data_IF_065359487997
#
_entry.id   IF_065359487997
#
_cell.length_a   1.000
_cell.length_b   1.000
_cell.length_c   1.000
_cell.angle_alpha   90.00
_cell.angle_beta   90.00
_cell.angle_gamma   90.00
#
_symmetry.space_group_name_H-M   'P 1'
#
loop_
_entity.id
_entity.type
_entity.pdbx_description
1 polymer ?
#
# COMPACT_ATOMS: atom_id res chain seq x y z
N UNK A 1 39.46 -8.38 3.69
CA UNK A 1 38.13 -8.64 2.60
C UNK A 1 38.21 -10.23 2.31
N UNK A 2 39.25 -10.79 1.89
CA UNK A 2 39.44 -12.38 1.44
C UNK A 2 39.11 -12.94 2.67
N UNK A 3 39.28 -12.93 3.85
CA UNK A 3 39.39 -13.66 5.25
C UNK A 3 37.76 -13.96 5.26
N UNK A 4 36.75 -13.45 5.02
CA UNK A 4 35.30 -13.31 5.49
C UNK A 4 34.12 -13.76 4.22
N UNK A 5 34.82 -13.55 3.15
CA UNK A 5 33.93 -14.08 2.23
C UNK A 5 32.83 -13.69 1.51
N UNK A 6 33.26 -12.37 1.33
CA UNK A 6 32.04 -10.98 1.38
C UNK A 6 32.10 -10.68 0.05
N UNK A 7 30.82 -11.04 -0.32
CA UNK A 7 30.69 -10.91 -1.81
C UNK A 7 29.79 -8.96 -2.05
N UNK A 8 30.29 -7.75 -2.76
CA UNK A 8 29.47 -7.03 -2.92
C UNK A 8 28.07 -8.03 -2.86
N UNK A 9 26.92 -7.19 -2.76
CA UNK A 9 25.63 -7.76 -3.54
C UNK A 9 24.99 -6.27 -4.32
N UNK A 10 24.90 -6.40 -5.77
CA UNK A 10 24.56 -5.25 -5.91
C UNK A 10 23.04 -4.93 -5.72
N UNK A 11 22.24 -3.69 -5.62
CA UNK A 11 20.74 -3.89 -5.55
C UNK A 11 20.43 -4.01 -6.95
N UNK A 12 19.40 -4.86 -6.97
CA UNK A 12 18.64 -5.06 -8.23
C UNK A 12 17.89 -4.07 -8.77
N UNK A 13 18.19 -3.62 -9.95
CA UNK A 13 17.45 -2.99 -10.95
C UNK A 13 16.40 -2.41 -10.69
N UNK A 14 15.67 -1.46 -10.28
CA UNK A 14 14.04 -1.28 -10.24
C UNK A 14 13.56 -1.19 -11.38
N UNK A 15 12.59 -1.90 -11.29
CA UNK A 15 11.65 -1.97 -12.49
C UNK A 15 9.89 -1.79 -12.62
N UNK A 16 10.05 -0.88 -13.04
CA UNK A 16 8.28 -0.55 -12.96
C UNK A 16 7.77 -1.59 -13.59
N UNK A 17 6.58 -1.82 -12.44
CA UNK A 17 5.49 -2.83 -13.56
C UNK A 17 4.08 -2.34 -13.73
N UNK A 18 4.18 -1.38 -13.10
CA UNK A 18 2.58 -0.28 -13.28
C UNK A 18 2.86 0.72 -14.70
N UNK A 19 1.98 0.62 -15.82
CA UNK A 19 2.05 1.51 -16.37
C UNK A 19 1.07 2.79 -16.68
N UNK A 20 1.25 3.72 -15.73
CA UNK A 20 0.40 5.17 -15.24
C UNK A 20 0.13 5.68 -16.61
N UNK A 21 1.01 5.22 -17.93
CA UNK A 21 0.54 5.93 -19.15
C UNK A 21 -0.12 5.23 -20.16
N UNK A 22 -0.84 5.08 -19.63
CA UNK A 22 -2.11 4.14 -20.53
C UNK A 22 -3.31 5.25 -21.37
N UNK A 23 -3.65 4.53 -22.23
CA UNK A 23 -4.50 5.54 -22.59
C UNK A 23 -6.23 5.37 -22.39
N UNK A 24 -6.21 3.73 -21.30
CA UNK A 24 -7.31 3.25 -20.66
C UNK A 24 -8.37 4.49 -19.93
N UNK A 25 -9.41 4.37 -19.74
CA UNK A 25 -10.31 4.87 -18.57
C UNK A 25 -9.68 4.97 -16.90
N UNK A 26 -9.76 6.05 -16.89
CA UNK A 26 -9.12 6.16 -15.85
C UNK A 26 -10.27 6.53 -14.26
N UNK A 27 -10.39 5.61 -13.71
CA UNK A 27 -11.88 6.15 -12.55
C UNK A 27 -11.45 7.44 -11.97
N UNK A 28 -12.39 8.39 -12.09
CA UNK A 28 -12.28 10.01 -11.39
C UNK A 28 -12.41 9.48 -9.39
N UNK A 29 -10.99 10.36 -9.16
CA UNK A 29 -11.06 10.20 -7.39
C UNK A 29 -12.22 11.18 -7.14
N UNK A 30 -13.08 10.90 -6.80
CA UNK A 30 -14.40 11.61 -6.58
C UNK A 30 -14.52 11.73 -5.20
N UNK A 31 -13.84 11.89 -4.43
CA UNK A 31 -13.85 12.75 -2.83
C UNK A 31 -12.41 13.51 -2.76
N UNK A 32 -11.43 13.59 -3.72
CA UNK A 32 -10.19 14.57 -3.58
C UNK A 32 -9.48 14.65 -2.54
N UNK A 33 -9.20 13.50 -1.70
CA UNK A 33 -9.00 13.56 -0.09
C UNK A 33 -10.13 14.46 0.85
N UNK A 34 -11.10 14.93 -0.10
CA UNK A 34 -12.10 15.37 1.10
C UNK A 34 -12.88 14.27 2.08
N UNK A 35 -12.36 13.68 3.23
CA UNK A 35 -12.97 12.91 3.56
C UNK A 35 -13.91 12.95 5.27
N UNK A 36 -14.47 14.17 5.27
CA UNK A 36 -15.34 14.98 6.03
C UNK A 36 -16.56 15.27 5.06
N UNK A 37 -17.38 14.04 5.02
CA UNK A 37 -18.29 14.04 4.45
C UNK A 37 -19.90 14.13 5.28
N UNK A 38 -20.70 15.09 5.03
CA UNK A 38 -21.91 14.99 5.65
C UNK A 38 -22.92 15.06 4.76
N UNK A 39 -24.50 14.18 4.85
CA UNK A 39 -24.48 13.25 6.26
C UNK A 39 -23.38 12.10 6.22
N UNK A 40 -23.59 11.67 7.41
CA UNK A 40 -22.73 10.37 7.64
C UNK A 40 -22.98 9.27 6.69
N UNK A 41 -22.63 7.83 6.92
CA UNK A 41 -22.84 6.86 6.00
C UNK A 41 -22.72 7.19 4.58
N UNK A 42 -21.95 8.25 3.88
CA UNK A 42 -21.65 8.06 2.89
C UNK A 42 -20.44 7.83 2.28
N UNK A 43 -19.34 7.51 3.14
CA UNK A 43 -17.78 7.50 2.62
C UNK A 43 -17.46 6.57 3.37
N UNK A 44 -16.55 5.51 3.22
CA UNK A 44 -15.91 4.93 4.05
C UNK A 44 -14.72 4.65 3.71
N UNK A 45 -13.57 5.21 5.12
CA UNK A 45 -12.22 4.48 4.99
C UNK A 45 -11.71 3.34 5.06
N UNK A 46 -11.21 2.22 4.42
CA UNK A 46 -10.69 1.49 5.21
C UNK A 46 -9.30 1.15 5.01
N UNK A 47 -9.05 0.90 5.59
CA UNK A 47 -7.30 0.12 5.68
C UNK A 47 -6.82 -1.54 6.17
N UNK A 48 -5.84 -2.03 6.10
CA UNK A 48 -5.50 -3.54 5.75
C UNK A 48 -4.04 -3.38 6.82
N UNK A 49 -4.17 -3.84 7.84
CA UNK A 49 -2.09 -3.56 8.25
C UNK A 49 -1.89 -4.52 8.97
N UNK A 50 -0.92 -5.68 9.13
CA UNK A 50 -0.63 -6.83 9.75
C UNK A 50 0.30 -6.54 11.02
N UNK A 51 -0.57 -7.32 11.71
CA UNK A 51 0.22 -7.10 13.24
C UNK A 51 0.40 -7.74 13.74
N UNK A 52 1.44 -8.14 14.87
CA UNK A 52 2.05 -9.18 15.00
C UNK A 52 2.17 -9.66 16.53
N UNK A 53 1.65 -10.68 16.65
CA UNK A 53 0.75 -11.30 18.30
C UNK A 53 1.34 -12.57 18.75
N UNK A 54 1.71 -12.61 19.82
CA UNK A 54 2.03 -13.96 20.08
C UNK A 54 1.47 -15.29 19.39
N UNK A 55 0.51 -15.15 18.95
CA UNK A 55 0.07 -16.29 17.71
C UNK A 55 0.50 -16.48 16.05
N UNK A 56 1.45 -15.35 16.03
CA UNK A 56 1.95 -15.18 15.02
C UNK A 56 1.42 -14.07 13.92
N UNK A 57 1.36 -13.61 12.81
CA UNK A 57 1.53 -12.59 12.37
C UNK A 57 -0.45 -12.73 11.57
N UNK A 58 -0.79 -11.23 11.97
CA UNK A 58 -2.42 -11.41 11.85
C UNK A 58 -2.84 -10.22 10.89
N UNK A 59 -3.78 -10.05 9.98
CA UNK A 59 -4.29 -8.93 9.36
C UNK A 59 -5.19 -8.60 10.11
N UNK A 60 -5.20 -7.09 10.45
CA UNK A 60 -6.67 -6.23 10.96
C UNK A 60 -6.83 -5.45 9.83
N UNK A 61 -8.24 -5.64 9.44
CA UNK A 61 -9.03 -4.77 8.55
C UNK A 61 -10.08 -3.68 9.12
N UNK A 62 -10.01 -2.48 9.16
CA UNK A 62 -10.86 -1.72 9.90
C UNK A 62 -11.49 -0.79 8.63
N UNK A 63 -12.75 -0.72 9.20
CA UNK A 63 -13.76 0.13 8.33
C UNK A 63 -13.70 1.83 9.20
N UNK A 64 -13.95 3.06 8.61
CA UNK A 64 -14.20 4.21 9.28
C UNK A 64 -15.55 4.28 8.45
N UNK A 65 -16.62 5.41 9.45
CA UNK A 65 -17.40 6.58 8.65
C UNK A 65 -16.44 8.06 8.91
#
# INVERSE_FOLDING_TARGET
MASLSLIARYPKRYRVKTDSQHHQQIAPNLLDRQLTVNPRNQVWRTDITCIRTCQGWQYLAIVMD
#
